data_IF_662349131704
#
_entry.id   IF_662349131704
#
_cell.length_a   1.000
_cell.length_b   1.000
_cell.length_c   1.000
_cell.angle_alpha   90.00
_cell.angle_beta   90.00
_cell.angle_gamma   90.00
#
_symmetry.space_group_name_H-M   'P 1'
#
loop_
_entity.id
_entity.type
_entity.pdbx_description
1 polymer ?
#
# COMPACT_ATOMS: atom_id res chain seq x y z
N UNK A 1 -2.06 13.74 17.86
CA UNK A 1 -1.64 12.50 17.55
C UNK A 1 -3.06 11.01 17.45
N UNK A 2 -3.29 10.84 16.27
CA UNK A 2 -4.41 9.82 16.42
C UNK A 2 -4.11 8.70 17.40
N UNK A 3 -5.31 8.16 17.57
CA UNK A 3 -5.61 6.77 17.89
C UNK A 3 -5.01 5.98 17.90
N UNK A 4 -3.91 5.87 16.52
CA UNK A 4 -3.33 4.57 15.80
C UNK A 4 -2.01 5.08 15.94
N UNK A 5 -1.65 6.15 16.57
CA UNK A 5 -0.27 6.36 16.74
C UNK A 5 0.69 6.74 15.73
N UNK A 6 0.19 7.17 14.58
CA UNK A 6 0.46 7.48 12.93
C UNK A 6 1.21 8.79 12.97
N UNK A 7 1.99 9.63 12.46
CA UNK A 7 2.53 10.56 12.37
C UNK A 7 2.18 10.91 11.33
N UNK A 8 2.11 12.05 11.09
CA UNK A 8 2.14 13.05 9.67
C UNK A 8 3.17 12.83 8.80
N UNK A 9 3.32 12.58 8.01
CA UNK A 9 4.50 12.74 7.04
C UNK A 9 4.54 13.99 6.71
N UNK A 10 3.62 14.04 4.96
CA UNK A 10 3.30 14.82 4.62
C UNK A 10 2.13 15.16 3.45
N UNK A 11 1.85 16.35 3.42
CA UNK A 11 0.50 16.06 2.31
C UNK A 11 0.43 17.04 1.15
N UNK A 12 0.96 16.25 0.30
CA UNK A 12 0.73 16.11 -0.92
C UNK A 12 -0.52 16.62 -2.34
N UNK A 13 -0.23 17.56 -3.00
CA UNK A 13 -1.49 18.56 -3.44
C UNK A 13 -0.72 19.11 -5.05
N UNK A 14 -1.47 20.29 -4.63
CA UNK A 14 -1.67 21.73 -5.94
C UNK A 14 -1.64 22.70 -5.54
N UNK A 15 -0.94 24.09 -5.99
CA UNK A 15 -1.43 25.18 -5.96
C UNK A 15 -1.33 25.88 -7.18
N UNK A 16 -2.50 25.57 -7.96
CA UNK A 16 -2.80 26.25 -8.92
C UNK A 16 -1.91 24.96 -10.02
N UNK A 17 -0.78 25.09 -10.87
CA UNK A 17 -0.62 23.86 -11.52
C UNK A 17 0.86 23.35 -10.82
N UNK A 18 1.24 24.03 -9.86
CA UNK A 18 2.56 23.08 -9.62
C UNK A 18 2.18 22.11 -8.33
N UNK A 19 3.07 21.30 -8.50
CA UNK A 19 3.25 20.31 -7.28
C UNK A 19 4.06 20.26 -6.55
N UNK A 20 2.98 20.18 -4.88
CA UNK A 20 3.29 20.66 -3.67
C UNK A 20 3.53 20.00 -2.64
N UNK A 21 4.61 19.51 -1.92
CA UNK A 21 4.61 18.83 -0.52
C UNK A 21 4.40 19.50 0.54
N UNK A 22 3.37 19.95 1.07
CA UNK A 22 3.69 20.58 2.73
C UNK A 22 3.98 19.86 3.41
N UNK A 23 4.95 20.28 4.05
CA UNK A 23 5.66 19.60 5.79
C UNK A 23 4.14 19.30 6.60
N UNK A 24 4.73 18.28 7.59
CA UNK A 24 3.77 17.74 8.62
C UNK A 24 3.09 18.89 9.65
N UNK A 25 3.92 20.05 9.75
CA UNK A 25 3.24 21.03 10.63
C UNK A 25 2.77 22.50 9.63
N UNK A 26 2.58 22.22 8.62
CA UNK A 26 1.24 23.09 7.96
C UNK A 26 -0.22 22.97 8.08
N UNK A 27 -0.69 24.16 8.90
CA UNK A 27 -1.89 23.86 9.35
C UNK A 27 -2.75 24.16 7.90
N UNK A 28 -4.03 23.17 8.19
CA UNK A 28 -5.56 23.65 7.17
C UNK A 28 -5.40 24.35 6.68
N UNK A 29 -5.27 25.65 7.54
CA UNK A 29 -5.99 27.05 7.47
C UNK A 29 -5.22 27.67 6.15
N UNK A 30 -3.80 27.66 6.91
CA UNK A 30 -2.49 28.13 5.50
C UNK A 30 -3.02 27.51 3.94
N UNK A 31 -2.72 26.08 4.23
CA UNK A 31 -3.09 25.00 3.14
C UNK A 31 -4.16 25.84 2.13
N UNK A 32 -5.83 25.83 3.02
CA UNK A 32 -6.79 26.34 2.20
C UNK A 32 -6.71 28.13 1.69
N UNK A 33 -6.11 28.69 2.62
CA UNK A 33 -5.67 30.17 2.30
C UNK A 33 -4.91 30.22 0.60
N UNK A 34 -3.89 29.25 0.60
CA UNK A 34 -3.09 29.32 -0.67
C UNK A 34 -3.93 28.83 -1.64
N UNK A 35 -4.91 28.05 -1.43
CA UNK A 35 -5.60 27.74 -2.58
C UNK A 35 -4.96 25.88 -3.21
N UNK A 36 -4.72 25.27 -1.90
CA UNK A 36 -3.89 23.98 -1.49
C UNK A 36 -5.16 22.89 -2.23
N UNK A 37 -5.42 22.28 -3.28
CA UNK A 37 -5.34 20.69 -3.27
C UNK A 37 -5.15 19.73 -3.43
N UNK A 38 -5.21 19.21 -2.40
CA UNK A 38 -4.86 17.70 -1.90
C UNK A 38 -5.28 16.96 -2.59
N UNK A 39 -3.93 15.97 -2.89
CA UNK A 39 -3.61 14.73 -3.98
C UNK A 39 -4.15 13.27 -2.54
N UNK A 40 -2.78 13.55 -1.78
CA UNK A 40 -2.72 12.71 -0.73
C UNK A 40 -2.06 13.05 0.73
N UNK A 41 -2.31 12.28 1.66
CA UNK A 41 -1.76 12.66 2.84
C UNK A 41 -0.79 11.37 3.10
N UNK A 42 0.23 11.20 3.37
CA UNK A 42 1.02 9.99 4.00
C UNK A 42 1.43 9.91 5.38
N UNK A 43 1.56 8.89 6.05
CA UNK A 43 1.26 8.60 7.07
C UNK A 43 2.43 7.45 7.81
N UNK A 44 2.81 7.86 8.52
CA UNK A 44 3.97 6.58 9.14
C UNK A 44 4.11 5.92 10.67
N UNK A 45 4.20 5.08 10.80
CA UNK A 45 4.93 4.87 12.44
C UNK A 45 5.74 3.17 12.35
N UNK A 46 6.75 3.46 12.72
CA UNK A 46 7.67 2.30 12.40
C UNK A 46 8.06 2.01 10.82
N UNK A 47 7.62 0.80 10.82
CA UNK A 47 7.66 -0.02 9.41
C UNK A 47 6.69 0.25 8.56
N UNK A 48 5.58 0.72 9.20
CA UNK A 48 4.34 0.76 8.72
C UNK A 48 4.03 2.55 7.89
N UNK A 49 3.77 2.45 6.54
CA UNK A 49 3.69 3.64 6.06
C UNK A 49 2.35 3.84 5.20
N UNK A 50 1.57 4.57 5.46
CA UNK A 50 0.03 4.67 5.14
C UNK A 50 -0.21 5.54 4.05
N UNK A 51 0.02 5.49 2.61
CA UNK A 51 -0.98 6.77 1.87
C UNK A 51 -2.64 6.80 2.12
N UNK A 52 -3.28 8.13 2.41
CA UNK A 52 -4.24 8.11 2.38
C UNK A 52 -4.85 9.44 1.08
N UNK A 53 -5.58 8.80 -0.05
CA UNK A 53 -6.21 10.20 -0.82
C UNK A 53 -7.41 10.20 -1.36
N UNK A 54 -7.90 11.34 -1.21
CA UNK A 54 -9.29 11.19 -1.93
C UNK A 54 -9.81 10.31 -2.90
N UNK A 55 -10.45 9.76 -2.60
CA UNK A 55 -11.47 9.02 -3.77
C UNK A 55 -12.77 9.49 -4.47
N UNK A 56 -13.48 9.17 -5.56
CA UNK A 56 -14.49 9.47 -5.72
C UNK A 56 -15.11 8.39 -5.82
N UNK A 57 -14.73 7.13 -5.17
CA UNK A 57 -15.67 6.15 -4.35
C UNK A 57 -16.26 6.45 -3.40
N UNK A 58 -17.62 5.49 -3.50
CA UNK A 58 -18.66 5.45 -1.77
C UNK A 58 -17.70 5.11 -0.79
N UNK A 59 -17.23 4.08 -1.30
CA UNK A 59 -16.84 3.31 0.04
C UNK A 59 -15.47 3.33 -0.12
N UNK A 60 -14.54 3.30 1.08
CA UNK A 60 -12.96 3.35 0.54
C UNK A 60 -12.45 1.68 0.13
N UNK A 61 -11.32 2.19 -0.69
CA UNK A 61 -10.58 0.87 -0.89
C UNK A 61 -9.25 0.97 -1.19
N UNK A 62 -8.60 0.12 -1.05
CA UNK A 62 -7.18 -0.25 -1.09
C UNK A 62 -6.87 -0.05 -2.42
N UNK A 63 -5.83 0.81 -2.85
CA UNK A 63 -5.44 1.17 -4.09
C UNK A 63 -4.55 0.39 -4.68
N UNK A 64 -3.45 0.10 -3.95
CA UNK A 64 -2.10 -0.58 -3.97
C UNK A 64 -1.70 -1.10 -2.51
N UNK A 65 -1.36 -2.06 -2.61
CA UNK A 65 0.23 -2.53 -1.31
C UNK A 65 1.37 -2.30 -1.93
N UNK A 66 2.10 -1.60 -0.99
CA UNK A 66 3.84 -1.97 -1.02
C UNK A 66 4.48 -2.82 -1.07
N UNK A 67 5.04 -3.52 -1.18
CA UNK A 67 6.19 -4.65 -0.40
C UNK A 67 7.52 -4.89 -1.23
N UNK A 68 8.10 -4.34 -0.15
CA UNK A 68 9.66 -4.83 -0.56
C UNK A 68 10.36 -5.64 -0.81
N UNK A 69 11.24 -6.42 -2.17
CA UNK A 69 11.43 -7.91 -2.54
C UNK A 69 12.72 -7.47 -2.81
N UNK A 70 13.61 -9.14 -2.43
CA UNK A 70 15.05 -9.06 -2.90
C UNK A 70 15.06 -8.82 -4.59
N UNK A 71 16.16 -9.11 -5.03
CA UNK A 71 16.43 -8.27 -6.18
C UNK A 71 16.12 -9.84 -7.24
N UNK A 72 16.22 -10.56 -6.70
CA UNK A 72 15.90 -11.95 -7.40
C UNK A 72 14.08 -12.18 -7.51
N UNK A 73 13.69 -11.53 -6.57
CA UNK A 73 12.20 -11.78 -6.05
C UNK A 73 11.09 -10.77 -7.09
N UNK A 74 12.16 -9.59 -7.05
CA UNK A 74 11.43 -8.54 -7.89
C UNK A 74 11.45 -9.14 -9.17
N UNK A 75 12.56 -9.41 -9.81
CA UNK A 75 12.33 -9.72 -11.30
C UNK A 75 11.62 -10.95 -11.58
N UNK A 76 11.81 -12.25 -10.37
CA UNK A 76 10.61 -13.71 -10.78
C UNK A 76 9.24 -12.77 -10.47
N UNK A 77 8.67 -12.00 -9.77
CA UNK A 77 7.39 -11.09 -9.93
C UNK A 77 6.90 -10.25 -11.18
N UNK A 78 7.70 -9.42 -11.78
CA UNK A 78 7.73 -9.19 -13.13
C UNK A 78 7.32 -10.44 -14.02
N UNK A 79 8.06 -11.43 -14.18
CA UNK A 79 8.71 -12.44 -14.97
C UNK A 79 6.92 -12.81 -15.14
N UNK A 80 6.30 -13.12 -13.96
CA UNK A 80 5.32 -14.34 -14.07
C UNK A 80 3.93 -12.98 -14.12
N UNK A 81 4.15 -11.84 -13.50
CA UNK A 81 3.09 -11.15 -14.42
C UNK A 81 2.92 -10.78 -15.95
N UNK A 82 3.99 -10.79 -16.25
CA UNK A 82 4.18 -10.95 -17.74
C UNK A 82 3.84 -12.04 -18.37
N UNK A 83 4.21 -13.44 -18.30
CA UNK A 83 3.48 -14.75 -17.89
C UNK A 83 1.90 -14.91 -18.22
N UNK A 84 1.41 -14.16 -16.94
CA UNK A 84 -0.16 -13.88 -16.67
C UNK A 84 -0.58 -12.65 -17.46
N UNK A 85 0.05 -11.78 -18.46
CA UNK A 85 -0.80 -10.93 -19.12
C UNK A 85 -1.25 -9.95 -18.03
N UNK A 86 -0.98 -9.89 -17.07
CA UNK A 86 -0.71 -8.48 -15.85
C UNK A 86 -0.73 -7.25 -16.62
N UNK A 87 -1.22 -6.29 -16.48
CA UNK A 87 -0.37 -5.16 -16.72
C UNK A 87 0.29 -4.55 -15.50
N UNK A 88 1.64 -3.96 -16.16
CA UNK A 88 2.78 -3.72 -15.24
C UNK A 88 3.05 -2.18 -16.05
N UNK A 89 3.26 -1.54 -15.00
CA UNK A 89 3.21 0.21 -15.28
C UNK A 89 4.59 0.12 -14.39
N UNK A 90 5.47 1.09 -15.19
CA UNK A 90 6.35 2.02 -14.38
C UNK A 90 6.22 3.39 -14.41
N UNK A 91 6.53 3.81 -13.01
CA UNK A 91 6.42 5.38 -13.09
C UNK A 91 7.65 6.08 -12.87
N UNK A 92 8.46 6.52 -14.10
CA UNK A 92 9.71 7.07 -13.82
C UNK A 92 11.21 6.42 -13.13
N UNK A 93 10.85 5.09 -13.35
CA UNK A 93 12.17 4.83 -12.87
C UNK A 93 11.89 4.42 -11.30
N UNK A 94 10.95 4.54 -10.78
CA UNK A 94 10.82 4.75 -9.23
C UNK A 94 9.84 3.91 -8.56
N UNK A 95 8.85 3.51 -9.30
CA UNK A 95 7.69 3.07 -8.93
C UNK A 95 7.60 1.82 -10.07
N UNK A 96 7.36 0.65 -9.39
CA UNK A 96 6.72 -0.52 -10.33
C UNK A 96 5.33 -1.26 -9.58
N UNK A 97 3.83 -1.15 -10.65
CA UNK A 97 3.02 -1.40 -10.29
C UNK A 97 2.29 -2.44 -11.18
N UNK A 98 1.93 -3.90 -10.56
CA UNK A 98 1.51 -4.80 -10.75
C UNK A 98 -0.26 -4.43 -11.26
N UNK A 99 -0.59 -4.46 -11.71
CA UNK A 99 -2.56 -4.61 -11.74
C UNK A 99 -2.28 -6.24 -11.00
N UNK A 100 -3.39 -6.60 -10.02
CA UNK A 100 -3.99 -8.01 -9.90
C UNK A 100 -5.00 -7.76 -10.09
N UNK A 101 -5.65 -9.36 -10.56
CA UNK A 101 -7.33 -9.37 -10.55
C UNK A 101 -8.49 -9.37 -9.20
N UNK A 102 -7.96 -8.76 -7.78
CA UNK A 102 -8.22 -8.75 -7.22
C UNK A 102 -8.91 -7.37 -6.36
N UNK A 103 -8.75 -6.59 -7.13
CA UNK A 103 -9.26 -4.93 -7.00
C UNK A 103 -8.45 -3.93 -6.92
N UNK A 104 -7.25 -4.44 -6.22
CA UNK A 104 -5.80 -3.82 -6.35
C UNK A 104 -4.71 -4.14 -7.21
N UNK A 105 -3.59 -3.31 -6.96
CA UNK A 105 -2.42 -3.38 -7.52
C UNK A 105 -1.80 -3.66 -6.06
N UNK A 106 -0.45 -4.27 -6.72
CA UNK A 106 0.88 -4.56 -5.70
C UNK A 106 1.92 -3.20 -6.76
N UNK A 107 2.23 -2.54 -5.32
CA UNK A 107 3.51 -1.59 -5.91
C UNK A 107 4.61 -2.20 -5.26
N UNK A 108 5.91 -2.96 -6.26
CA UNK A 108 6.92 -3.52 -5.85
C UNK A 108 8.19 -3.18 -6.05
N UNK A 109 8.71 -3.20 -4.83
CA UNK A 109 10.32 -2.29 -4.56
C UNK A 109 11.42 -3.55 -4.78
N UNK A 110 12.31 -2.72 -5.65
CA UNK A 110 13.86 -3.99 -5.33
C UNK A 110 14.80 -2.98 -4.13
N UNK A 111 15.44 -3.92 -3.87
CA UNK A 111 16.40 -3.41 -2.73
C UNK A 111 16.94 -2.04 -2.82
N UNK A 112 17.56 -1.47 -1.75
CA UNK A 112 17.77 -0.07 -1.96
C UNK A 112 16.72 0.82 -2.79
N UNK A 113 15.68 1.39 -2.76
CA UNK A 113 14.37 1.89 -3.27
C UNK A 113 14.58 2.86 -2.51
N UNK A 114 14.05 3.89 -2.85
CA UNK A 114 13.54 4.79 -1.92
C UNK A 114 12.69 4.64 -0.59
N UNK A 115 11.82 3.71 -0.71
CA UNK A 115 11.31 3.10 0.37
C UNK A 115 11.67 2.98 1.50
N UNK A 116 13.21 2.03 1.32
CA UNK A 116 14.07 2.27 2.54
C UNK A 116 14.01 3.06 3.48
N UNK A 117 14.76 4.54 2.67
CA UNK A 117 14.64 5.43 3.53
C UNK A 117 13.50 6.12 4.59
N UNK A 118 12.56 5.61 3.99
CA UNK A 118 11.33 6.28 4.76
C UNK A 118 10.24 5.03 6.19
N UNK A 119 10.96 3.69 5.97
CA UNK A 119 10.77 3.21 6.88
C UNK A 119 12.00 3.04 8.54
N UNK A 120 11.20 3.13 9.25
CA UNK A 120 11.51 3.31 10.25
C UNK A 120 11.86 1.83 11.21
N UNK A 121 13.13 1.39 10.93
CA UNK A 121 13.37 -0.22 11.83
C UNK A 121 13.38 -0.02 13.05
N UNK A 122 13.47 1.04 13.44
CA UNK A 122 13.63 1.16 15.19
C UNK A 122 12.79 1.52 16.47
N UNK A 123 11.17 1.55 15.08
CA UNK A 123 10.17 1.00 15.76
C UNK A 123 9.45 0.11 15.67
N UNK A 124 8.78 -0.58 16.81
CA UNK A 124 8.45 -1.98 17.21
C UNK A 124 6.71 -2.07 16.28
N UNK A 125 6.46 -0.85 15.85
CA UNK A 125 4.80 -1.49 15.39
C UNK A 125 5.34 -1.90 14.06
N UNK A 126 4.48 -3.58 13.82
CA UNK A 126 4.30 -4.27 12.61
C UNK A 126 3.04 -4.60 12.12
N UNK A 127 2.79 -4.15 10.45
CA UNK A 127 1.41 -4.79 10.24
C UNK A 127 1.34 -6.28 10.71
N UNK A 128 0.78 -7.06 11.16
CA UNK A 128 0.48 -8.44 11.44
C UNK A 128 -0.21 -8.40 10.54
N UNK A 129 -1.68 -8.42 10.04
CA UNK A 129 -2.73 -8.56 9.51
C UNK A 129 -3.07 -7.06 8.42
N UNK A 130 -3.14 -8.02 6.97
CA UNK A 130 -4.26 -6.79 6.60
C UNK A 130 -5.37 -7.41 5.51
N UNK A 131 -6.76 -7.27 6.00
CA UNK A 131 -7.80 -7.90 5.65
C UNK A 131 -8.74 -7.23 4.34
N UNK A 132 -9.06 -7.93 3.62
CA UNK A 132 -9.13 -7.70 2.05
C UNK A 132 -10.54 -8.47 1.97
N UNK A 133 -11.80 -7.89 1.35
CA UNK A 133 -12.87 -8.27 1.01
C UNK A 133 -12.53 -8.49 -0.68
N UNK A 134 -13.59 -9.84 -0.79
CA UNK A 134 -13.40 -10.33 -2.15
C UNK A 134 -14.47 -11.72 -2.82
N UNK A 135 -14.46 -11.72 -3.61
CA UNK A 135 -15.75 -12.58 -4.44
C UNK A 135 -15.22 -13.95 -3.95
N UNK A 136 -14.15 -14.34 -4.20
CA UNK A 136 -13.31 -15.31 -3.94
C UNK A 136 -12.71 -15.71 -3.23
N UNK A 137 -12.38 -15.52 -1.90
CA UNK A 137 -11.07 -15.44 -1.21
C UNK A 137 -9.82 -16.24 -1.07
N UNK A 138 -10.29 -17.96 -1.59
CA UNK A 138 -9.59 -18.87 -1.20
C UNK A 138 -8.33 -18.73 -3.06
N UNK A 139 -9.34 -18.38 -3.73
CA UNK A 139 -8.91 -17.85 -5.29
C UNK A 139 -7.59 -16.69 -5.31
N UNK A 140 -8.11 -15.75 -4.58
CA UNK A 140 -7.47 -14.42 -4.37
C UNK A 140 -6.40 -14.56 -3.67
N UNK A 141 -6.21 -15.46 -2.64
CA UNK A 141 -4.97 -15.87 -1.97
C UNK A 141 -4.05 -16.48 -2.49
N UNK A 142 -4.81 -17.63 -3.31
CA UNK A 142 -4.21 -18.50 -5.00
C UNK A 142 -3.40 -17.63 -5.72
N UNK A 143 -3.95 -16.57 -6.12
CA UNK A 143 -3.66 -15.54 -7.22
C UNK A 143 -2.07 -14.83 -6.41
N UNK A 144 -2.63 -13.96 -5.39
CA UNK A 144 -1.06 -13.45 -4.81
C UNK A 144 -0.34 -14.59 -4.31
N UNK A 145 -0.68 -15.30 -3.81
CA UNK A 145 0.57 -16.22 -3.50
C UNK A 145 1.48 -16.80 -4.63
N UNK A 146 0.87 -17.23 -6.03
CA UNK A 146 1.56 -17.56 -7.29
C UNK A 146 2.42 -16.53 -7.89
N UNK A 147 1.71 -15.57 -7.62
CA UNK A 147 2.44 -14.21 -8.09
C UNK A 147 3.75 -13.79 -7.42
N UNK A 148 3.47 -13.86 -5.99
CA UNK A 148 4.25 -13.60 -4.99
C UNK A 148 5.25 -14.86 -5.37
N UNK A 149 5.18 -16.13 -5.40
CA UNK A 149 6.34 -17.11 -5.88
C UNK A 149 6.14 -18.14 -3.96
N UNK A 150 4.93 -17.43 -3.03
CA UNK A 150 4.76 -18.27 -1.73
C UNK A 150 3.43 -19.62 -2.03
N UNK A 151 2.91 -19.37 -0.54
CA UNK A 151 2.03 -20.24 -0.94
C UNK A 151 0.82 -19.74 0.15
N UNK A 152 -0.28 -20.21 -0.85
CA UNK A 152 -1.62 -19.37 -0.12
C UNK A 152 -1.81 -20.87 1.59
N UNK A 153 -2.18 -19.99 2.40
CA UNK A 153 -3.05 -21.00 3.24
C UNK A 153 -4.57 -20.40 3.61
N UNK A 154 -5.58 -21.91 2.73
CA UNK A 154 -6.58 -21.32 2.32
C UNK A 154 -6.70 -19.62 1.80
N UNK A 155 -7.82 -18.77 2.47
CA UNK A 155 -7.83 -17.44 2.08
C UNK A 155 -7.09 -16.76 2.34
N UNK A 156 -5.38 -17.02 3.41
CA UNK A 156 -4.65 -16.33 3.16
C UNK A 156 -3.82 -16.33 2.53
N UNK A 157 -1.95 -15.47 2.87
CA UNK A 157 -0.96 -15.41 2.50
C UNK A 157 0.04 -14.70 3.38
N UNK A 158 1.20 -15.25 3.82
CA UNK A 158 1.88 -14.94 4.60
C UNK A 158 3.05 -13.95 3.59
N UNK A 159 3.35 -12.96 3.57
CA UNK A 159 4.15 -11.83 2.86
C UNK A 159 4.97 -11.41 4.13
N UNK A 160 6.24 -12.55 4.36
CA UNK A 160 7.32 -11.79 5.40
C UNK A 160 6.95 -12.12 6.91
N UNK A 161 6.56 -11.34 7.87
CA UNK A 161 5.72 -10.75 8.78
C UNK A 161 4.36 -10.95 8.74
N UNK A 162 3.74 -10.27 7.94
CA UNK A 162 2.06 -9.82 7.66
C UNK A 162 1.65 -11.05 6.94
N UNK A 163 0.49 -11.35 7.34
CA UNK A 163 -0.67 -12.35 6.58
C UNK A 163 -1.25 -11.00 5.49
N UNK A 164 -1.32 -11.63 4.58
CA UNK A 164 -2.83 -10.52 3.72
C UNK A 164 -4.26 -11.70 3.40
N UNK A 165 -5.22 -11.80 4.12
CA UNK A 165 -6.08 -12.21 4.39
C UNK A 165 -7.45 -12.14 3.23
N UNK A 166 -7.79 -12.70 2.81
CA UNK A 166 -9.46 -12.43 1.86
C UNK A 166 -10.44 -13.01 2.52
N UNK A 167 -11.42 -11.86 2.94
CA UNK A 167 -12.46 -12.24 3.26
C UNK A 167 -13.71 -12.11 2.17
N UNK A 168 -14.62 -13.50 2.67
CA UNK A 168 -16.05 -13.40 2.11
C UNK A 168 -16.76 -12.22 2.11
N UNK A 169 -17.58 -11.97 1.10
CA UNK A 169 -18.79 -10.64 0.98
C UNK A 169 -18.18 -9.32 1.39
N UNK A 170 -18.27 -7.97 0.69
CA UNK A 170 -18.17 -6.78 0.33
C UNK A 170 -17.47 -6.77 -1.33
N UNK A 171 -17.64 -4.97 -0.93
CA UNK A 171 -17.18 -4.46 -2.39
C UNK A 171 -15.43 -5.34 -2.43
N UNK A 172 -14.88 -5.67 -3.03
CA UNK A 172 -13.33 -6.21 -3.72
C UNK A 172 -12.70 -4.87 -2.95
N UNK A 173 -11.42 -5.29 -2.29
CA UNK A 173 -10.53 -3.97 -2.06
C UNK A 173 -10.86 -3.75 -1.00
N UNK A 174 -11.66 -3.36 -0.47
CA UNK A 174 -12.21 -2.96 0.91
C UNK A 174 -10.98 -3.34 2.17
N UNK A 175 -10.72 -2.52 2.68
CA UNK A 175 -9.75 -2.96 3.78
C UNK A 175 -10.25 -2.65 4.92
N UNK A 176 -9.42 -3.85 5.31
CA UNK A 176 -9.77 -3.87 7.38
C UNK A 176 -8.47 -4.57 7.65
N UNK A 177 -8.08 -2.92 8.42
CA UNK A 177 -6.82 -3.02 9.04
C UNK A 177 -6.40 -3.48 10.87
N UNK A 178 -6.41 -4.51 11.08
CA UNK A 178 -6.10 -5.31 11.88
C UNK A 178 -4.54 -5.18 12.52
N UNK A 179 -3.89 -4.00 13.83
CA UNK A 179 -2.59 -3.65 14.24
C UNK A 179 -2.99 -4.02 15.56
N UNK A 180 -2.15 -5.17 15.97
CA UNK A 180 -1.61 -5.69 17.78
C UNK A 180 -1.00 -4.79 18.00
N UNK A 181 -0.75 -3.76 18.99
CA UNK A 181 0.16 -2.96 20.13
C UNK A 181 0.96 -4.02 20.02
N UNK A 182 1.98 -4.09 19.88
CA UNK A 182 3.11 -4.55 20.55
C UNK A 182 3.72 -3.89 22.00
N UNK A 183 3.57 -4.29 22.65
CA UNK A 183 4.28 -3.48 24.29
C UNK A 183 5.71 -3.79 24.40
#
# INVERSE_FOLDING_TARGET
MGKLGFDLVARYGRIGDEHIAAEAGASWEMLDRDGFKLRLTELQHGAVNVVVQPGHWRIPRVDHLGIALDEDEFHAVLERAVKWNLRVQEHGGRRTFVATNAGYRLEVHPPRDWIDDLLDERETLQLTELQLRADEPEAKAGALADLLGLRADGDAVHVGQTVVRFLPDGPEGRPELYGERFS
#
